data_IF_628281649301
#
_entry.id   IF_628281649301
#
_cell.length_a   1.000
_cell.length_b   1.000
_cell.length_c   1.000
_cell.angle_alpha   90.00
_cell.angle_beta   90.00
_cell.angle_gamma   90.00
#
_symmetry.space_group_name_H-M   'P 1'
#
loop_
_entity.id
_entity.type
_entity.pdbx_description
1 polymer ?
#
# COMPACT_ATOMS: atom_id res chain seq x y z
N UNK A 1 22.96 1.64 -5.48
CA UNK A 1 21.96 2.24 -5.67
C UNK A 1 20.57 1.00 -5.89
N UNK A 2 19.56 0.96 -5.17
CA UNK A 2 18.23 0.20 -5.58
C UNK A 2 17.98 0.47 -6.90
N UNK A 3 18.20 -0.48 -7.67
CA UNK A 3 17.01 -0.64 -9.02
C UNK A 3 16.43 0.10 -9.35
N UNK A 4 16.22 1.00 -10.29
CA UNK A 4 14.79 1.05 -10.64
C UNK A 4 13.76 0.29 -11.05
N UNK A 5 12.66 0.84 -10.53
CA UNK A 5 11.42 -0.11 -10.77
C UNK A 5 11.34 -0.13 -12.32
N UNK A 6 10.46 -1.22 -13.21
CA UNK A 6 10.08 -1.13 -14.33
C UNK A 6 8.35 -0.50 -13.75
N UNK A 7 7.72 0.49 -15.15
CA UNK A 7 6.84 1.28 -15.01
C UNK A 7 5.54 0.13 -14.37
N UNK A 8 5.59 -0.99 -14.94
CA UNK A 8 4.30 -1.92 -14.55
C UNK A 8 4.92 -2.66 -13.23
N UNK A 9 5.89 -2.64 -12.88
CA UNK A 9 6.35 -3.35 -11.75
C UNK A 9 5.97 -2.52 -10.49
N UNK A 10 6.15 -0.81 -10.50
CA UNK A 10 5.64 0.00 -9.88
C UNK A 10 4.43 0.07 -9.66
N UNK A 11 3.50 0.37 -11.03
CA UNK A 11 1.80 0.25 -11.22
C UNK A 11 1.82 -1.34 -10.28
N UNK A 12 1.65 -1.80 -10.64
CA UNK A 12 1.28 -3.60 -9.60
C UNK A 12 1.17 -3.06 -8.18
N UNK A 13 2.67 -2.44 -7.74
CA UNK A 13 2.57 -2.21 -6.41
C UNK A 13 1.62 -0.98 -5.83
N UNK A 14 1.58 -0.19 -6.37
CA UNK A 14 0.68 1.21 -6.01
C UNK A 14 -0.69 0.06 -5.81
N UNK A 15 -1.15 -0.88 -7.12
CA UNK A 15 -2.41 -1.35 -7.04
C UNK A 15 -2.32 -2.30 -5.88
N UNK A 16 -1.60 -3.19 -5.67
CA UNK A 16 -1.62 -4.14 -4.46
C UNK A 16 -1.50 -3.40 -3.34
N UNK A 17 -0.81 -2.64 -3.13
CA UNK A 17 -1.41 -1.57 -2.05
C UNK A 17 -2.31 -1.24 -1.52
N UNK A 18 -2.72 -0.54 -2.83
CA UNK A 18 -3.89 0.01 -3.17
C UNK A 18 -5.53 -0.76 -2.24
N UNK A 19 -5.41 -2.46 -2.69
CA UNK A 19 -6.49 -3.58 -2.26
C UNK A 19 -6.16 -4.07 -1.16
N UNK A 20 -5.02 -3.82 -0.61
CA UNK A 20 -4.37 -4.25 0.97
C UNK A 20 -4.44 -3.24 1.71
N UNK A 21 -4.44 -1.67 1.56
CA UNK A 21 -5.05 -0.73 2.77
C UNK A 21 -6.51 -0.58 2.48
N UNK A 22 -7.60 -0.99 1.99
CA UNK A 22 -8.73 -1.48 1.93
C UNK A 22 -9.45 -1.97 2.50
N UNK A 23 -8.66 -2.84 3.41
CA UNK A 23 -8.73 -4.43 4.20
C UNK A 23 -8.63 -3.98 5.41
N UNK A 24 -8.50 -2.55 5.61
CA UNK A 24 -8.06 -2.22 7.03
C UNK A 24 -9.62 -2.03 8.44
N UNK A 25 -9.52 -2.66 9.19
CA UNK A 25 -11.15 -2.68 9.97
C UNK A 25 -10.52 -1.44 11.13
N UNK A 26 -11.45 -0.53 11.27
CA UNK A 26 -12.01 0.44 12.19
C UNK A 26 -13.19 0.15 13.38
N UNK A 27 -13.13 -0.27 14.19
CA UNK A 27 -13.78 -0.38 15.25
C UNK A 27 -14.67 0.23 15.75
N UNK A 28 -13.57 1.74 16.00
CA UNK A 28 -14.41 2.81 16.38
C UNK A 28 -15.39 3.63 15.55
N UNK A 29 -15.92 3.21 14.14
CA UNK A 29 -16.86 3.73 13.85
C UNK A 29 -18.28 3.00 13.58
N UNK A 30 -19.00 3.20 13.13
CA UNK A 30 -20.54 2.81 13.00
C UNK A 30 -20.50 1.97 12.13
N UNK A 31 -20.50 0.29 12.02
CA UNK A 31 -20.16 -0.34 10.42
C UNK A 31 -21.48 -0.77 10.82
N UNK A 32 -22.24 -0.89 11.42
CA UNK A 32 -23.57 -1.21 11.82
C UNK A 32 -25.04 -0.51 11.72
N UNK A 33 -25.82 -0.25 10.83
CA UNK A 33 -27.41 0.41 10.60
C UNK A 33 -28.23 -0.37 11.43
N UNK A 34 -28.76 0.56 11.45
CA UNK A 34 -30.52 -0.03 12.79
C UNK A 34 -30.96 -1.15 11.76
N UNK A 35 -31.35 -2.24 12.71
CA UNK A 35 -31.63 -3.69 12.78
C UNK A 35 -30.28 -4.58 12.11
N UNK A 36 -28.81 -4.02 12.21
CA UNK A 36 -27.80 -4.60 12.71
C UNK A 36 -27.43 -4.76 11.32
N UNK A 37 -27.79 -4.19 10.32
CA UNK A 37 -27.24 -4.48 8.67
C UNK A 37 -25.72 -3.87 8.74
N UNK A 38 -24.80 -4.56 7.92
CA UNK A 38 -23.62 -4.07 7.51
C UNK A 38 -23.95 -3.11 6.60
N UNK A 39 -23.70 -1.56 7.21
CA UNK A 39 -23.53 -0.85 6.18
C UNK A 39 -22.05 -0.32 6.34
N UNK A 40 -20.71 -1.08 5.97
CA UNK A 40 -19.55 -1.14 6.19
C UNK A 40 -19.26 -0.70 4.55
N UNK A 41 -20.43 -1.06 3.60
CA UNK A 41 -19.92 -1.36 2.06
C UNK A 41 -20.03 0.46 1.80
N UNK A 42 -19.01 1.18 1.32
CA UNK A 42 -19.19 2.34 0.98
C UNK A 42 -17.98 3.00 1.32
N UNK A 43 -18.01 2.75 2.94
CA UNK A 43 -16.56 3.65 3.78
C UNK A 43 -15.32 3.25 3.09
N UNK A 44 -14.86 3.61 2.22
CA UNK A 44 -13.01 3.32 2.31
C UNK A 44 -12.11 4.03 3.06
N UNK A 45 -12.27 3.71 4.00
CA UNK A 45 -10.86 3.83 4.80
C UNK A 45 -9.59 2.89 4.40
N UNK A 46 -8.84 3.33 3.43
CA UNK A 46 -7.73 2.99 2.79
C UNK A 46 -6.67 3.52 4.20
N UNK A 47 -6.01 2.26 4.79
CA UNK A 47 -5.05 2.93 5.71
C UNK A 47 -3.73 3.82 4.99
N UNK A 48 -3.68 5.17 5.81
CA UNK A 48 -2.14 5.91 4.77
C UNK A 48 -1.73 5.74 4.69
N UNK A 49 -0.93 5.06 3.67
CA UNK A 49 0.50 4.91 3.37
C UNK A 49 1.44 5.93 3.67
N UNK A 50 2.27 6.07 4.66
CA UNK A 50 3.60 6.88 4.71
C UNK A 50 4.77 6.47 4.02
N UNK A 51 5.71 7.67 3.17
CA UNK A 51 6.84 7.27 2.49
C UNK A 51 7.91 8.06 3.18
N UNK A 52 9.06 7.44 3.06
CA UNK A 52 10.45 8.56 3.43
C UNK A 52 10.79 8.88 1.92
N UNK A 53 10.79 10.50 1.82
CA UNK A 53 11.45 10.92 0.60
C UNK A 53 12.83 10.63 1.03
N UNK A 54 13.61 11.45 0.17
CA UNK A 54 15.30 11.52 0.40
C UNK A 54 16.17 12.20 1.41
N UNK A 55 15.19 13.12 1.41
CA UNK A 55 16.07 14.48 2.64
C UNK A 55 15.16 13.89 3.67
N UNK A 56 14.31 12.81 4.32
CA UNK A 56 14.45 12.38 5.18
C UNK A 56 12.66 12.93 5.72
N UNK A 57 12.10 13.49 4.90
CA UNK A 57 10.55 14.19 4.88
C UNK A 57 9.53 13.08 4.79
N UNK A 58 8.78 13.06 5.66
CA UNK A 58 7.80 12.22 5.32
C UNK A 58 6.43 12.46 4.91
N UNK A 59 6.02 11.88 3.75
CA UNK A 59 4.86 12.12 3.05
C UNK A 59 3.83 10.99 3.37
N UNK A 60 2.47 11.43 3.77
CA UNK A 60 1.42 10.56 4.08
C UNK A 60 0.34 10.71 2.64
N UNK A 61 0.24 9.38 1.94
CA UNK A 61 -0.38 9.40 0.71
C UNK A 61 -1.61 8.38 1.45
N UNK A 62 -2.62 9.63 1.64
CA UNK A 62 -4.55 8.93 1.67
C UNK A 62 -5.25 8.55 0.27
N UNK A 63 -4.37 9.15 -1.40
CA UNK A 63 -5.03 8.96 -2.12
C UNK A 63 -4.73 7.54 -2.84
N UNK A 64 -5.54 6.60 -3.53
CA UNK A 64 -5.44 5.36 -4.34
C UNK A 64 -4.64 5.31 -5.07
N UNK A 65 -3.79 6.36 -5.24
CA UNK A 65 -2.39 6.50 -6.27
C UNK A 65 -1.72 7.12 -5.44
N UNK A 66 -0.34 6.73 -5.64
CA UNK A 66 0.95 7.11 -5.57
C UNK A 66 1.38 8.12 -6.94
N UNK A 67 1.86 9.65 -6.03
CA UNK A 67 2.21 10.78 -6.99
C UNK A 67 2.85 10.07 -8.07
N UNK A 68 3.50 10.51 -9.24
CA UNK A 68 4.50 10.08 -10.41
C UNK A 68 5.68 10.54 -10.18
N UNK A 69 5.77 12.02 -8.81
CA UNK A 69 6.63 12.66 -8.53
C UNK A 69 7.62 11.88 -7.39
N UNK A 70 6.95 10.98 -6.72
CA UNK A 70 7.53 10.19 -5.72
C UNK A 70 8.43 9.26 -6.11
N UNK A 71 9.81 9.33 -5.76
CA UNK A 71 10.74 8.54 -6.04
C UNK A 71 10.94 7.37 -5.83
N UNK A 72 11.00 5.93 -6.41
CA UNK A 72 11.46 4.49 -6.06
C UNK A 72 11.84 4.24 -4.92
N UNK A 73 12.83 4.79 -5.16
CA UNK A 73 13.23 4.35 -3.57
C UNK A 73 11.91 4.86 -2.37
N UNK A 74 11.56 5.93 -2.17
CA UNK A 74 10.08 6.45 -1.95
C UNK A 74 9.37 5.59 -1.06
N UNK A 75 8.43 4.77 -2.56
CA UNK A 75 7.74 4.18 -2.58
C UNK A 75 7.81 2.54 -2.01
N UNK A 76 9.34 2.79 -2.19
CA UNK A 76 9.65 0.92 -1.62
C UNK A 76 9.65 1.12 -0.09
N UNK A 77 10.26 2.33 0.35
CA UNK A 77 9.86 2.88 1.85
C UNK A 77 8.66 3.11 2.63
N UNK A 78 7.77 2.62 1.64
CA UNK A 78 6.40 3.29 2.30
C UNK A 78 5.75 2.17 3.28
N UNK A 79 5.67 2.37 4.35
CA UNK A 79 4.68 1.80 5.41
C UNK A 79 3.69 2.49 6.08
N UNK A 80 2.52 1.45 6.89
CA UNK A 80 1.67 1.37 7.74
C UNK A 80 2.16 1.77 8.90
N UNK A 81 1.81 3.42 9.52
CA UNK A 81 1.70 3.48 11.42
C UNK A 81 1.12 3.15 12.14
N UNK A 82 1.26 2.01 12.68
CA UNK A 82 0.53 1.36 13.84
C UNK A 82 0.90 1.80 15.34
N UNK A 83 0.79 2.95 15.39
CA UNK A 83 1.10 3.63 16.70
C UNK A 83 2.82 3.82 16.82
N UNK A 84 3.93 2.78 17.58
CA UNK A 84 5.26 3.11 17.30
C UNK A 84 5.44 1.89 16.60
N UNK A 85 4.26 1.20 16.38
CA UNK A 85 5.17 0.10 15.44
C UNK A 85 4.54 0.57 13.69
N UNK A 86 5.92 -0.07 12.72
CA UNK A 86 5.39 -0.16 11.34
C UNK A 86 5.52 -1.00 10.82
N UNK A 87 4.53 -1.45 9.44
CA UNK A 87 4.40 -2.38 8.33
C UNK A 87 5.12 -1.94 7.40
N UNK A 88 6.11 -2.44 6.89
CA UNK A 88 7.22 -1.87 5.43
C UNK A 88 6.51 -2.40 4.52
N UNK A 89 4.80 -2.41 4.19
CA UNK A 89 3.80 -3.10 3.54
C UNK A 89 4.52 -2.76 2.05
N UNK A 90 5.00 -2.00 1.63
CA UNK A 90 5.62 -1.87 -0.20
C UNK A 90 6.74 -2.96 -0.55
N UNK A 91 7.52 -2.74 1.03
CA UNK A 91 8.98 -4.39 0.64
C UNK A 91 8.44 -5.25 1.02
N UNK A 92 7.14 -5.59 1.80
CA UNK A 92 6.36 -6.72 2.10
C UNK A 92 6.41 -7.50 1.26
N UNK A 93 4.99 -6.71 -0.09
CA UNK A 93 4.35 -6.74 -1.27
C UNK A 93 5.39 -7.06 -2.72
N UNK A 94 6.27 -5.99 -2.32
CA UNK A 94 7.88 -6.21 -3.56
C UNK A 94 8.39 -7.76 -3.23
N UNK A 95 8.62 -8.23 -1.86
CA UNK A 95 8.96 -9.87 -1.63
C UNK A 95 7.90 -10.93 -1.95
N UNK A 96 6.56 -11.05 -1.74
CA UNK A 96 5.48 -11.72 -2.30
C UNK A 96 5.89 -11.89 -3.70
N UNK A 97 5.71 -11.01 -4.52
CA UNK A 97 5.92 -10.28 -6.05
C UNK A 97 7.37 -11.51 -6.44
N UNK A 98 8.11 -10.83 -5.76
CA UNK A 98 9.22 -11.66 -5.71
C UNK A 98 9.26 -13.46 -5.78
N UNK A 99 9.14 -13.85 -4.45
CA UNK A 99 8.39 -15.42 -4.41
C UNK A 99 7.43 -15.61 -5.87
N UNK A 100 6.49 -14.82 -5.70
CA UNK A 100 5.32 -15.54 -6.98
C UNK A 100 6.02 -15.41 -8.00
N UNK A 101 7.36 -15.13 -8.50
CA UNK A 101 8.11 -15.01 -9.98
C UNK A 101 9.24 -15.86 -10.11
N UNK A 102 9.52 -16.23 -8.72
CA UNK A 102 10.75 -17.64 -8.29
C UNK A 102 9.82 -18.87 -8.67
N UNK A 103 8.80 -18.94 -7.77
CA UNK A 103 8.22 -19.88 -7.03
C UNK A 103 7.21 -20.60 -7.93
N UNK A 104 6.37 -19.62 -8.36
CA UNK A 104 5.37 -20.12 -9.81
C UNK A 104 5.41 -19.05 -10.71
N UNK A 105 5.80 -18.93 -11.23
CA UNK A 105 6.11 -18.10 -13.07
C UNK A 105 5.24 -17.41 -13.16
N UNK A 106 5.35 -16.63 -11.90
CA UNK A 106 4.46 -14.90 -12.21
C UNK A 106 5.31 -14.25 -13.20
N UNK A 107 4.79 -13.65 -14.26
CA UNK A 107 4.92 -12.93 -15.10
C UNK A 107 4.56 -11.18 -15.25
N UNK A 108 5.65 -10.42 -14.82
CA UNK A 108 4.85 -9.19 -14.85
C UNK A 108 5.20 -8.67 -15.96
N UNK A 109 4.12 -8.13 -16.95
CA UNK A 109 3.99 -7.71 -17.90
C UNK A 109 4.50 -5.94 -18.09
N UNK A 110 5.07 -4.92 -18.74
CA UNK A 110 5.05 -3.87 -19.04
C UNK A 110 4.53 -3.41 -20.08
#
# INVERSE_FOLDING_TARGET
>A
MPKKLSKSRRKLLVQLEGILGKECYNGSIQNYGPGGSREAEGRSFRYPLTVRETDGEKQKIRSFTIPENISDEAVRSGYYAFGANQLDVMSGIERILSFLEEKHGLVIRD
#
